data_IF_237944284951
#
_entry.id   IF_237944284951
#
_cell.length_a   1.000
_cell.length_b   1.000
_cell.length_c   1.000
_cell.angle_alpha   90.00
_cell.angle_beta   90.00
_cell.angle_gamma   90.00
#
_symmetry.space_group_name_H-M   'P 1'
#
loop_
_entity.id
_entity.type
_entity.pdbx_description
1 polymer ?
#
# COMPACT_ATOMS: atom_id res chain seq x y z
N UNK A 1 -21.55 -14.65 69.41
CA UNK A 1 -22.51 -13.85 68.19
C UNK A 1 -23.42 -14.61 67.90
N UNK A 2 -24.95 -14.59 68.04
CA UNK A 2 -26.00 -15.48 68.10
C UNK A 2 -26.10 -16.14 66.65
N UNK A 3 -27.32 -17.11 66.19
CA UNK A 3 -28.20 -17.35 65.77
C UNK A 3 -27.48 -18.47 64.06
N UNK A 4 -27.54 -19.58 64.46
CA UNK A 4 -28.40 -20.25 64.26
C UNK A 4 -28.58 -21.14 62.71
N UNK A 5 -28.09 -22.42 62.62
CA UNK A 5 -28.72 -23.55 61.96
C UNK A 5 -29.65 -23.59 60.99
N UNK A 6 -29.86 -24.57 60.33
CA UNK A 6 -30.65 -25.18 59.34
C UNK A 6 -30.23 -26.04 57.84
N UNK A 7 -29.07 -27.49 57.80
CA UNK A 7 -30.24 -28.54 57.75
C UNK A 7 -31.27 -28.45 56.37
N UNK A 8 -31.24 -29.18 55.86
CA UNK A 8 -31.42 -30.81 55.14
C UNK A 8 -30.87 -31.24 54.14
N UNK A 9 -30.54 -33.09 54.58
CA UNK A 9 -30.58 -34.03 53.94
C UNK A 9 -31.40 -34.26 53.30
N UNK A 10 -30.92 -35.20 51.97
CA UNK A 10 -31.90 -36.44 51.68
C UNK A 10 -33.51 -35.88 50.55
N UNK A 11 -32.93 -36.53 49.57
CA UNK A 11 -34.10 -36.28 48.42
C UNK A 11 -33.43 -37.46 47.07
N UNK A 12 -33.17 -38.94 47.17
CA UNK A 12 -33.43 -39.40 46.32
C UNK A 12 -34.38 -39.85 45.30
N UNK A 13 -34.08 -39.27 44.14
CA UNK A 13 -35.90 -39.04 43.63
C UNK A 13 -34.59 -40.63 42.22
N UNK A 14 -35.77 -41.00 42.27
CA UNK A 14 -35.73 -42.65 41.74
C UNK A 14 -36.39 -42.11 39.71
N UNK A 15 -35.23 -42.25 39.29
CA UNK A 15 -35.72 -41.93 38.05
C UNK A 15 -35.72 -43.32 37.06
N UNK A 16 -36.98 -43.67 37.72
CA UNK A 16 -37.26 -45.07 36.50
C UNK A 16 -38.57 -44.43 35.46
N UNK A 17 -37.53 -44.92 34.44
CA UNK A 17 -38.37 -45.14 32.35
C UNK A 17 -37.95 -44.41 31.75
N UNK A 18 -36.79 -45.04 31.22
CA UNK A 18 -36.89 -45.10 29.54
C UNK A 18 -37.78 -45.00 29.23
N UNK A 19 -37.35 -43.24 27.96
CA UNK A 19 -38.07 -43.60 26.77
C UNK A 19 -36.31 -43.17 25.90
N UNK A 20 -36.16 -43.90 25.24
CA UNK A 20 -35.36 -43.52 23.96
C UNK A 20 -36.41 -43.21 23.06
N UNK A 21 -36.23 -41.83 22.86
CA UNK A 21 -36.39 -41.16 21.59
C UNK A 21 -35.71 -41.48 20.62
N UNK A 22 -35.79 -41.98 19.83
CA UNK A 22 -34.79 -42.64 19.07
C UNK A 22 -34.94 -41.44 17.69
N UNK A 23 -34.34 -40.07 18.15
CA UNK A 23 -33.71 -39.59 17.44
C UNK A 23 -33.48 -39.36 15.59
N UNK A 24 -34.42 -40.48 14.98
CA UNK A 24 -33.81 -40.67 13.84
C UNK A 24 -33.43 -39.30 13.08
N UNK A 25 -32.10 -39.23 13.53
CA UNK A 25 -31.10 -37.85 12.93
C UNK A 25 -31.37 -38.89 11.23
N UNK A 26 -32.39 -38.67 10.47
CA UNK A 26 -32.61 -38.08 8.94
C UNK A 26 -30.70 -38.16 8.28
N UNK A 27 -29.74 -38.32 7.96
CA UNK A 27 -28.62 -38.14 7.47
C UNK A 27 -29.33 -37.88 5.90
N UNK A 28 -29.49 -36.41 6.25
CA UNK A 28 -29.87 -35.46 4.87
C UNK A 28 -28.31 -35.75 3.87
N UNK A 29 -29.07 -36.30 2.83
CA UNK A 29 -28.24 -37.06 1.68
C UNK A 29 -27.38 -35.84 1.01
N UNK A 30 -26.07 -36.04 1.10
CA UNK A 30 -24.89 -35.20 0.25
C UNK A 30 -26.08 -34.13 -0.86
N UNK A 31 -25.56 -32.92 -1.35
CA UNK A 31 -25.86 -32.44 -2.59
C UNK A 31 -25.09 -32.56 -3.70
N UNK A 32 -25.84 -32.22 -4.80
CA UNK A 32 -24.64 -33.04 -6.03
C UNK A 32 -24.31 -31.26 -7.20
N UNK A 33 -23.84 -31.27 -7.05
CA UNK A 33 -23.18 -29.93 -8.13
C UNK A 33 -23.98 -30.06 -9.34
N UNK A 34 -24.99 -29.19 -9.58
CA UNK A 34 -25.60 -28.56 -11.15
C UNK A 34 -24.97 -27.74 -12.13
N UNK A 35 -24.42 -26.66 -10.95
CA UNK A 35 -23.08 -25.88 -12.02
C UNK A 35 -21.82 -25.78 -11.71
N UNK A 36 -20.76 -26.31 -12.17
CA UNK A 36 -19.41 -26.28 -11.85
C UNK A 36 -18.95 -25.18 -12.12
N UNK A 37 -17.26 -25.36 -11.75
CA UNK A 37 -16.91 -23.79 -11.43
C UNK A 37 -17.20 -22.42 -12.84
N UNK A 38 -17.87 -21.27 -12.62
CA UNK A 38 -18.46 -20.57 -13.69
C UNK A 38 -17.32 -18.97 -13.35
N UNK A 39 -16.98 -18.86 -13.60
CA UNK A 39 -16.20 -17.54 -14.00
C UNK A 39 -17.37 -16.21 -13.51
N UNK A 40 -17.38 -15.14 -12.59
CA UNK A 40 -18.01 -13.91 -12.32
C UNK A 40 -17.73 -13.01 -13.35
N UNK A 41 -18.49 -12.32 -14.25
CA UNK A 41 -18.42 -11.59 -15.11
C UNK A 41 -18.40 -10.04 -14.75
N UNK A 42 -19.22 -9.55 -13.87
CA UNK A 42 -19.01 -8.39 -12.77
C UNK A 42 -17.77 -7.91 -12.73
N UNK A 43 -17.68 -6.29 -13.00
CA UNK A 43 -16.51 -5.61 -12.92
C UNK A 43 -15.71 -5.85 -11.48
N UNK A 44 -14.47 -5.83 -11.83
CA UNK A 44 -13.55 -6.80 -10.54
C UNK A 44 -13.84 -6.08 -9.10
N UNK A 45 -13.69 -5.01 -9.42
CA UNK A 45 -14.11 -3.53 -7.69
C UNK A 45 -15.37 -3.99 -6.78
N UNK A 46 -16.10 -4.65 -7.86
CA UNK A 46 -17.48 -5.01 -7.03
C UNK A 46 -17.56 -6.54 -6.72
N UNK A 47 -16.17 -7.14 -6.54
CA UNK A 47 -16.57 -8.50 -6.47
C UNK A 47 -15.40 -8.68 -5.12
N UNK A 48 -15.02 -7.69 -4.55
CA UNK A 48 -14.55 -7.55 -3.01
C UNK A 48 -15.15 -8.24 -2.18
N UNK A 49 -15.20 -8.84 -1.15
CA UNK A 49 -15.99 -9.58 -0.09
C UNK A 49 -15.75 -9.66 1.10
N UNK A 50 -15.99 -10.03 2.37
CA UNK A 50 -15.72 -10.23 3.35
C UNK A 50 -16.47 -11.09 3.84
N UNK A 51 -15.76 -11.53 4.88
CA UNK A 51 -16.88 -13.16 5.33
C UNK A 51 -17.77 -13.14 6.69
N UNK A 52 -18.76 -13.26 6.20
CA UNK A 52 -19.98 -13.35 7.72
C UNK A 52 -19.57 -13.77 8.85
N UNK A 53 -18.44 -14.49 8.79
CA UNK A 53 -17.96 -15.64 9.89
C UNK A 53 -18.94 -16.97 10.36
N UNK A 54 -20.16 -16.86 9.42
CA UNK A 54 -21.29 -17.68 9.73
C UNK A 54 -21.04 -19.18 8.90
N UNK A 55 -19.94 -19.09 7.70
CA UNK A 55 -19.99 -20.79 7.30
C UNK A 55 -18.31 -20.54 7.12
N UNK A 56 -17.96 -21.63 6.82
CA UNK A 56 -16.45 -21.84 6.54
C UNK A 56 -16.08 -21.90 5.24
N UNK A 57 -14.84 -22.31 4.84
CA UNK A 57 -14.46 -22.26 3.63
C UNK A 57 -14.21 -23.33 2.97
N UNK A 58 -14.47 -24.12 1.63
CA UNK A 58 -14.25 -25.57 2.00
C UNK A 58 -13.56 -25.79 -0.07
N UNK A 59 -12.98 -26.86 -0.31
CA UNK A 59 -12.39 -27.60 -1.37
C UNK A 59 -12.76 -27.43 -2.21
N UNK A 60 -14.48 -27.91 -2.18
CA UNK A 60 -15.84 -27.76 -3.36
C UNK A 60 -16.52 -27.47 -2.48
N UNK A 61 -18.17 -26.32 -3.34
CA UNK A 61 -19.32 -26.46 -1.96
C UNK A 61 -19.29 -27.60 -1.50
N UNK A 62 -19.28 -26.85 0.21
CA UNK A 62 -19.27 -27.31 1.46
C UNK A 62 -20.72 -28.44 1.68
N UNK A 63 -21.75 -28.57 0.95
CA UNK A 63 -22.45 -29.46 1.12
C UNK A 63 -22.38 -31.01 0.50
N UNK A 64 -21.36 -30.94 -0.85
CA UNK A 64 -21.24 -32.05 -1.58
C UNK A 64 -20.10 -33.24 -0.56
N UNK A 65 -20.34 -33.95 -0.95
CA UNK A 65 -19.74 -35.63 -0.64
C UNK A 65 -17.89 -34.82 -0.95
N UNK A 66 -17.28 -35.27 -0.12
CA UNK A 66 -15.75 -34.95 -0.06
C UNK A 66 -15.51 -33.50 -0.14
N UNK A 67 -16.25 -32.83 0.39
CA UNK A 67 -16.13 -31.35 0.26
C UNK A 67 -14.93 -31.43 1.59
N UNK A 68 -13.80 -30.78 2.16
CA UNK A 68 -12.62 -30.77 2.98
C UNK A 68 -12.71 -28.84 3.24
N UNK A 69 -12.65 -28.96 4.66
CA UNK A 69 -12.43 -27.78 5.04
C UNK A 69 -11.04 -27.09 5.14
N UNK A 70 -11.19 -26.19 4.16
CA UNK A 70 -9.70 -24.98 3.85
C UNK A 70 -9.92 -24.34 4.82
N UNK A 71 -10.90 -23.61 5.91
CA UNK A 71 -10.68 -22.83 6.49
C UNK A 71 -12.08 -22.81 7.46
N UNK A 72 -11.90 -23.60 8.81
CA UNK A 72 -12.96 -23.63 9.94
C UNK A 72 -14.07 -22.48 10.00
N UNK A 73 -15.78 -22.48 10.55
CA UNK A 73 -15.89 -21.31 10.74
C UNK A 73 -15.39 -20.40 11.63
N UNK A 74 -14.68 -20.78 12.58
CA UNK A 74 -14.35 -19.94 13.64
C UNK A 74 -13.10 -18.95 12.61
N UNK A 75 -12.26 -19.90 12.08
CA UNK A 75 -11.62 -19.11 11.69
C UNK A 75 -11.79 -17.96 10.37
N UNK A 76 -12.94 -18.51 9.86
CA UNK A 76 -13.76 -17.28 9.18
C UNK A 76 -14.26 -16.34 9.83
N UNK A 77 -14.21 -16.30 11.26
CA UNK A 77 -15.05 -15.65 12.01
C UNK A 77 -13.78 -14.38 12.45
N UNK A 78 -12.94 -14.96 12.91
CA UNK A 78 -11.30 -14.13 13.17
C UNK A 78 -10.98 -13.72 12.23
N UNK A 79 -11.42 -13.83 10.67
CA UNK A 79 -11.04 -12.36 9.72
C UNK A 79 -12.38 -11.84 9.35
N UNK A 80 -13.26 -11.94 9.46
CA UNK A 80 -13.88 -11.27 9.69
C UNK A 80 -14.08 -9.62 10.37
N UNK A 81 -13.74 -9.71 11.70
CA UNK A 81 -13.17 -8.95 12.89
C UNK A 81 -11.34 -8.34 13.10
N UNK A 82 -10.32 -9.22 11.57
CA UNK A 82 -9.19 -8.89 11.33
C UNK A 82 -9.34 -7.66 11.22
N UNK A 83 -8.22 -6.44 11.22
CA UNK A 83 -7.89 -5.08 11.35
C UNK A 83 -6.99 -5.58 9.96
N UNK A 84 -6.85 -6.24 9.59
CA UNK A 84 -5.77 -6.47 8.20
C UNK A 84 -6.54 -6.60 7.18
N UNK A 85 -6.45 -6.27 5.97
CA UNK A 85 -6.68 -6.07 4.31
C UNK A 85 -6.27 -7.50 3.89
N UNK A 86 -5.78 -8.16 4.70
CA UNK A 86 -5.07 -9.06 3.88
C UNK A 86 -6.18 -10.57 3.77
N UNK A 87 -6.99 -9.89 5.03
CA UNK A 87 -7.93 -11.06 4.57
C UNK A 87 -9.17 -10.90 4.14
N UNK A 88 -9.22 -9.22 3.81
CA UNK A 88 -10.53 -9.72 2.50
C UNK A 88 -10.48 -10.76 1.70
N UNK A 89 -11.17 -10.96 0.43
CA UNK A 89 -11.04 -11.92 -0.21
C UNK A 89 -12.20 -11.09 -1.51
N UNK A 90 -11.44 -11.67 -2.62
CA UNK A 90 -11.69 -11.69 -3.84
C UNK A 90 -13.40 -12.87 -4.41
N UNK A 91 -14.05 -12.68 -4.78
CA UNK A 91 -15.09 -13.90 -5.34
C UNK A 91 -14.65 -13.77 -6.75
N UNK A 92 -14.41 -14.46 -7.31
CA UNK A 92 -14.23 -15.09 -8.62
C UNK A 92 -14.70 -15.61 -9.87
N UNK A 93 -15.73 -16.70 -8.78
CA UNK A 93 -16.34 -17.70 -9.55
C UNK A 93 -17.50 -17.98 -9.01
N UNK A 94 -18.56 -19.42 -9.33
CA UNK A 94 -19.41 -19.90 -8.22
C UNK A 94 -19.26 -21.09 -8.62
N UNK A 95 -19.83 -21.90 -8.42
CA UNK A 95 -20.70 -23.07 -8.25
C UNK A 95 -22.38 -23.37 -7.93
N UNK A 96 -23.54 -23.94 -8.49
CA UNK A 96 -24.48 -24.08 -7.66
C UNK A 96 -24.72 -25.84 -7.79
N UNK A 97 -25.83 -25.97 -6.50
CA UNK A 97 -26.14 -27.13 -6.16
C UNK A 97 -27.18 -27.55 -6.37
N UNK A 98 -28.07 -28.92 -6.94
CA UNK A 98 -29.17 -29.07 -6.71
C UNK A 98 -30.28 -28.63 -5.72
N UNK A 99 -29.59 -28.48 -4.51
CA UNK A 99 -30.67 -27.44 -3.56
C UNK A 99 -30.60 -25.68 -4.03
N UNK A 100 -30.64 -26.01 -4.32
CA UNK A 100 -30.09 -24.00 -5.57
C UNK A 100 -29.43 -23.59 -4.44
N UNK A 101 -28.50 -23.82 -3.70
CA UNK A 101 -27.50 -23.24 -2.87
C UNK A 101 -26.32 -22.58 -3.74
N UNK A 102 -25.87 -21.53 -4.17
CA UNK A 102 -24.90 -20.65 -4.23
C UNK A 102 -23.49 -20.64 -3.52
N UNK A 103 -22.40 -20.77 -4.19
CA UNK A 103 -21.05 -21.10 -3.25
C UNK A 103 -19.67 -19.98 -4.62
N UNK A 104 -19.81 -19.34 -3.20
CA UNK A 104 -18.62 -18.43 -4.30
C UNK A 104 -17.54 -19.35 -4.20
N UNK A 105 -16.44 -18.67 -5.64
CA UNK A 105 -15.09 -19.13 -5.76
C UNK A 105 -14.35 -18.10 -4.92
N UNK A 106 -13.18 -18.26 -3.68
CA UNK A 106 -13.00 -17.07 -3.27
C UNK A 106 -11.63 -17.11 -3.05
N UNK A 107 -11.14 -15.61 -2.99
CA UNK A 107 -9.23 -16.15 -2.63
C UNK A 107 -8.96 -14.66 -1.65
N UNK A 108 -8.24 -14.94 -0.64
CA UNK A 108 -8.12 -14.18 0.28
C UNK A 108 -7.13 -13.12 -0.69
N UNK A 109 -7.13 -11.94 -0.04
CA UNK A 109 -6.04 -10.51 -0.55
C UNK A 109 -4.27 -10.87 -0.34
N UNK A 110 -3.93 -11.54 0.67
CA UNK A 110 -2.61 -12.41 0.43
C UNK A 110 -2.33 -13.57 0.01
N UNK A 111 -3.65 -14.35 -0.99
CA UNK A 111 -3.52 -15.22 -1.47
C UNK A 111 -3.47 -16.68 -0.70
N UNK A 112 -3.31 -16.59 0.47
CA UNK A 112 -3.13 -17.73 1.61
C UNK A 112 -4.66 -18.92 1.46
N UNK A 113 -5.88 -17.78 1.22
CA UNK A 113 -6.90 -19.32 1.38
C UNK A 113 -7.61 -19.27 0.39
N UNK A 114 -8.05 -20.21 -0.43
CA UNK A 114 -9.04 -20.62 -1.66
C UNK A 114 -9.79 -21.63 -1.60
N UNK A 115 -11.11 -21.22 -1.89
CA UNK A 115 -12.32 -22.12 -1.49
C UNK A 115 -13.49 -21.59 -1.98
N UNK A 116 -14.13 -22.70 -1.67
CA UNK A 116 -15.36 -22.42 -1.90
C UNK A 116 -16.14 -21.89 -0.86
N UNK A 117 -17.27 -20.76 -0.18
CA UNK A 117 -17.69 -19.88 0.45
C UNK A 117 -19.53 -20.22 0.11
N UNK A 118 -20.26 -20.45 0.88
CA UNK A 118 -21.39 -20.36 0.86
C UNK A 118 -22.40 -18.62 0.13
N UNK A 119 -22.86 -18.40 -0.48
CA UNK A 119 -23.40 -17.60 -0.88
C UNK A 119 -24.74 -16.87 -0.80
N UNK A 120 -25.63 -17.95 -0.01
CA UNK A 120 -27.01 -17.76 -0.40
C UNK A 120 -27.35 -18.47 -1.78
N UNK A 121 -29.19 -18.21 -1.96
CA UNK A 121 -29.46 -18.80 -3.20
C UNK A 121 -29.30 -17.68 -4.66
N UNK A 122 -29.29 -16.68 -4.25
CA UNK A 122 -29.27 -15.77 -5.25
C UNK A 122 -27.44 -15.42 -5.82
N UNK A 123 -27.51 -15.81 -6.90
CA UNK A 123 -26.21 -15.34 -7.50
C UNK A 123 -25.91 -13.34 -7.58
N UNK A 124 -25.01 -13.33 -7.51
CA UNK A 124 -23.74 -11.97 -7.25
C UNK A 124 -24.61 -11.08 -6.07
N UNK A 125 -25.89 -11.90 -4.83
CA UNK A 125 -26.09 -10.74 -3.68
C UNK A 125 -24.83 -11.32 -2.64
N UNK A 126 -24.13 -12.03 -2.90
CA UNK A 126 -23.18 -12.05 -1.41
C UNK A 126 -24.51 -11.97 -0.29
N UNK A 127 -25.08 -12.66 0.14
CA UNK A 127 -26.18 -12.66 0.98
C UNK A 127 -25.51 -14.07 2.41
N UNK A 128 -24.80 -14.75 1.97
CA UNK A 128 -24.30 -16.12 2.96
C UNK A 128 -23.03 -15.72 4.08
N UNK A 129 -22.22 -16.95 3.48
CA UNK A 129 -20.99 -16.85 4.77
C UNK A 129 -19.92 -15.39 4.25
N UNK A 130 -20.55 -14.65 3.21
CA UNK A 130 -19.50 -13.39 2.73
C UNK A 130 -20.69 -12.12 2.40
N UNK A 131 -20.70 -11.22 2.11
CA UNK A 131 -21.17 -10.20 2.28
C UNK A 131 -19.79 -9.27 1.01
N UNK A 132 -20.36 -8.09 0.48
CA UNK A 132 -19.91 -7.00 -0.07
C UNK A 132 -18.92 -6.25 0.35
N UNK A 133 -17.67 -5.80 0.68
CA UNK A 133 -16.86 -5.22 1.02
C UNK A 133 -15.85 -4.25 0.28
N UNK A 134 -16.10 -2.52 0.51
CA UNK A 134 -15.56 -2.05 0.24
C UNK A 134 -14.19 -1.80 1.06
N UNK A 135 -12.79 -1.88 0.07
CA UNK A 135 -11.56 -1.78 0.85
C UNK A 135 -10.61 -0.82 0.88
N UNK A 136 -11.41 0.10 0.62
CA UNK A 136 -10.96 1.60 0.85
C UNK A 136 -12.18 2.90 0.64
N UNK A 137 -11.30 3.64 1.11
CA UNK A 137 -12.85 5.30 1.06
C UNK A 137 -11.82 6.24 0.32
N UNK A 138 -12.15 7.10 -0.16
CA UNK A 138 -11.27 8.62 -0.62
C UNK A 138 -11.22 8.99 0.84
N UNK A 139 -10.07 10.13 -0.02
CA UNK A 139 -9.70 10.93 1.61
C UNK A 139 -9.48 12.26 0.52
N UNK A 140 -9.11 13.15 1.31
CA UNK A 140 -8.57 14.45 1.11
C UNK A 140 -7.35 14.25 0.61
N UNK A 141 -6.91 15.30 -0.49
CA UNK A 141 -5.43 15.49 -1.02
C UNK A 141 -4.34 15.76 -0.33
N UNK A 142 -3.57 15.54 0.00
CA UNK A 142 -2.51 15.96 1.04
C UNK A 142 -2.23 17.34 0.53
N UNK A 143 -2.00 18.68 1.45
CA UNK A 143 -1.34 19.53 1.07
C UNK A 143 0.37 19.86 0.51
N UNK A 144 0.04 20.96 -0.71
CA UNK A 144 1.15 20.65 -1.27
C UNK A 144 1.27 20.27 -2.29
N UNK A 145 2.49 20.23 -3.52
CA UNK A 145 2.26 20.29 -5.26
C UNK A 145 3.01 19.33 -5.41
N UNK A 146 4.58 19.26 -4.83
CA UNK A 146 5.51 18.31 -4.85
C UNK A 146 5.86 17.43 -3.52
N UNK A 147 6.30 16.55 -3.74
CA UNK A 147 6.71 15.51 -2.98
C UNK A 147 7.66 14.34 -3.09
N UNK A 148 8.75 14.08 -2.24
CA UNK A 148 9.82 13.34 -2.50
C UNK A 148 9.80 11.98 -1.55
N UNK A 149 10.54 10.88 -2.02
CA UNK A 149 10.20 9.25 -0.58
C UNK A 149 10.90 9.68 0.01
N UNK A 150 10.97 9.13 1.36
CA UNK A 150 10.53 9.39 2.55
C UNK A 150 11.75 8.01 3.11
N UNK A 151 13.05 8.37 3.65
CA UNK A 151 13.54 7.83 4.65
C UNK A 151 13.04 7.44 5.99
N UNK A 152 12.50 5.94 5.67
CA UNK A 152 11.63 5.22 6.87
C UNK A 152 12.59 4.06 7.11
N UNK A 153 12.46 3.27 8.28
CA UNK A 153 13.47 2.50 9.05
C UNK A 153 12.42 0.95 8.49
N UNK A 154 11.35 0.86 7.73
CA UNK A 154 10.63 -0.07 7.36
C UNK A 154 10.01 0.36 5.85
N UNK A 155 10.75 -0.84 4.99
CA UNK A 155 10.54 -0.82 3.69
C UNK A 155 9.11 -0.87 2.90
N UNK A 156 8.54 0.11 2.24
CA UNK A 156 7.42 0.36 1.53
C UNK A 156 7.79 0.66 0.18
N UNK A 157 6.80 0.12 -0.24
CA UNK A 157 6.85 -0.01 -2.10
C UNK A 157 5.41 0.82 -2.69
N UNK A 158 5.90 0.93 -4.35
CA UNK A 158 4.94 1.44 -4.78
C UNK A 158 3.87 0.04 -5.20
N UNK A 159 2.30 0.09 -5.65
CA UNK A 159 1.87 -0.96 -6.09
C UNK A 159 0.89 -0.25 -6.88
N UNK A 160 0.44 -1.23 -7.84
CA UNK A 160 -1.19 -1.46 -8.65
C UNK A 160 -2.30 -0.44 -8.22
N UNK A 161 -2.60 -1.10 -6.96
CA UNK A 161 -3.73 -0.93 -6.31
C UNK A 161 -2.89 -0.39 -3.94
N UNK A 162 -3.90 0.29 -3.80
CA UNK A 162 -3.30 0.29 -2.19
C UNK A 162 -3.24 -1.37 -1.71
N UNK A 163 -1.80 -1.68 -0.66
CA UNK A 163 -1.90 -3.04 -0.53
C UNK A 163 -2.88 -4.01 0.32
N UNK A 164 -3.35 -4.62 -0.59
CA UNK A 164 -4.31 -6.12 -0.14
C UNK A 164 -5.22 -5.40 -0.31
N UNK A 165 -5.91 -4.31 -0.58
CA UNK A 165 -7.01 -3.28 -1.53
C UNK A 165 -7.98 -4.32 -2.24
N UNK A 166 -7.15 -4.94 -3.40
CA UNK A 166 -7.46 -5.53 -4.70
C UNK A 166 -6.65 -6.97 -4.49
N UNK A 167 -7.52 -8.17 -5.63
CA UNK A 167 -7.11 -9.08 -5.68
C UNK A 167 -5.86 -9.01 -7.06
N UNK A 168 -4.95 -9.54 -6.84
CA UNK A 168 -3.85 -9.59 -8.03
C UNK A 168 -2.59 -7.86 -8.16
N UNK A 169 -3.41 -7.32 -6.63
CA UNK A 169 -2.63 -5.84 -6.94
C UNK A 169 -0.68 -6.36 -6.64
N UNK A 170 -0.17 -5.62 -7.31
CA UNK A 170 1.64 -5.75 -8.26
C UNK A 170 2.01 -4.58 -7.82
N UNK A 171 3.53 -5.24 -6.90
CA UNK A 171 4.32 -4.41 -6.09
C UNK A 171 5.09 -3.48 -7.78
N UNK A 172 5.49 -2.60 -8.21
CA UNK A 172 5.99 -1.80 -8.85
C UNK A 172 7.35 -1.87 -8.25
N UNK A 173 7.98 -0.93 -7.32
CA UNK A 173 9.13 -0.80 -6.40
C UNK A 173 8.82 -1.70 -5.33
N UNK A 174 10.24 -1.76 -4.83
CA UNK A 174 9.82 -2.77 -3.38
C UNK A 174 10.20 -2.12 -2.30
N UNK A 175 11.31 -1.16 -2.42
CA UNK A 175 11.60 -0.09 -1.27
C UNK A 175 11.82 1.67 -2.02
N UNK A 176 10.98 2.24 -1.78
CA UNK A 176 10.85 3.72 -1.94
C UNK A 176 12.69 3.98 -0.98
N UNK A 177 12.81 3.63 0.05
CA UNK A 177 13.73 4.66 0.64
C UNK A 177 14.91 4.57 -0.18
N UNK A 178 15.03 6.63 0.05
CA UNK A 178 15.82 6.54 -0.81
C UNK A 178 17.49 6.23 -0.63
N UNK A 179 17.61 5.87 0.24
CA UNK A 179 19.16 5.36 0.88
C UNK A 179 18.82 3.53 0.18
N UNK A 180 18.39 3.06 -0.26
CA UNK A 180 18.23 1.47 -0.77
C UNK A 180 18.47 1.44 -2.03
N UNK A 181 19.39 0.26 -2.47
CA UNK A 181 19.64 0.28 -3.71
C UNK A 181 18.45 0.11 -4.62
N UNK A 182 17.64 -0.28 -4.15
CA UNK A 182 16.04 -0.14 -5.46
C UNK A 182 15.44 1.79 -5.47
N UNK A 183 15.30 2.08 -4.32
CA UNK A 183 14.81 3.79 -4.03
C UNK A 183 15.88 4.73 -4.68
N UNK A 184 17.10 4.22 -4.30
CA UNK A 184 18.24 5.55 -4.98
C UNK A 184 18.13 6.07 -6.08
N UNK A 185 17.52 5.02 -6.50
CA UNK A 185 17.44 6.39 -8.71
C UNK A 185 16.20 7.20 -8.26
N UNK A 186 15.07 7.09 -7.47
CA UNK A 186 14.43 7.91 -7.28
C UNK A 186 14.43 8.63 -6.60
N UNK A 187 15.21 9.00 -5.56
CA UNK A 187 15.59 9.61 -4.51
C UNK A 187 15.48 10.94 -5.07
N UNK A 188 15.66 11.50 -6.24
CA UNK A 188 15.56 13.50 -6.01
C UNK A 188 14.30 13.77 -7.14
N UNK A 189 13.77 12.45 -6.78
CA UNK A 189 12.25 12.93 -8.41
C UNK A 189 11.02 13.55 -8.00
N UNK A 190 11.01 14.73 -7.79
CA UNK A 190 9.69 15.33 -7.88
C UNK A 190 8.48 14.62 -8.01
N UNK A 191 7.57 14.11 -6.80
CA UNK A 191 6.28 13.26 -7.36
C UNK A 191 5.24 13.87 -6.70
N UNK A 192 4.41 13.85 -8.15
CA UNK A 192 3.12 14.42 -8.16
C UNK A 192 1.77 13.77 -7.14
N UNK A 193 1.15 13.94 -6.40
CA UNK A 193 0.17 13.18 -5.65
C UNK A 193 -1.07 13.52 -6.27
N UNK A 194 -1.87 12.32 -6.56
CA UNK A 194 -3.09 12.36 -7.50
C UNK A 194 -4.25 11.83 -7.38
N UNK A 195 -4.17 11.47 -6.23
CA UNK A 195 -5.29 10.21 -5.54
C UNK A 195 -4.84 10.08 -3.71
N UNK A 196 -5.85 10.18 -3.02
CA UNK A 196 -5.60 9.50 -1.91
C UNK A 196 -6.57 8.85 -1.46
N UNK A 197 -6.46 7.52 -0.43
CA UNK A 197 -7.34 6.42 -0.16
C UNK A 197 -6.47 6.10 0.77
N UNK A 198 -7.91 5.84 1.71
CA UNK A 198 -8.30 5.54 3.66
C UNK A 198 -8.33 3.72 3.35
N UNK A 199 -6.99 2.94 3.87
CA UNK A 199 -7.49 1.64 3.83
C UNK A 199 -9.05 1.07 4.91
N UNK A 200 -10.27 0.59 4.49
CA UNK A 200 -11.08 0.19 5.82
C UNK A 200 -10.56 -0.37 6.87
N UNK A 201 -9.85 -1.62 6.89
CA UNK A 201 -8.94 -1.85 7.95
C UNK A 201 -8.26 -1.31 8.85
N UNK A 202 -7.04 -1.33 8.17
CA UNK A 202 -6.21 -1.13 8.79
C UNK A 202 -5.94 0.71 9.00
N UNK A 203 -6.70 1.21 8.55
CA UNK A 203 -7.00 3.04 8.93
C UNK A 203 -5.66 3.15 7.90
N UNK A 204 -5.03 3.26 7.48
CA UNK A 204 -3.98 3.33 6.46
C UNK A 204 -4.09 4.00 5.22
N UNK A 205 -3.03 5.59 4.98
CA UNK A 205 -3.82 6.27 4.12
C UNK A 205 -2.90 5.59 2.58
N UNK A 206 -2.81 6.00 1.55
CA UNK A 206 -2.41 5.49 0.78
C UNK A 206 -2.52 6.79 -0.47
N UNK A 207 -1.15 7.35 -1.04
CA UNK A 207 -1.35 7.86 -2.15
C UNK A 207 -1.02 7.44 -3.35
N UNK A 208 -1.35 7.37 -4.71
CA UNK A 208 -1.29 7.56 -5.96
C UNK A 208 -0.23 8.70 -6.14
N UNK A 209 0.83 8.17 -6.60
CA UNK A 209 2.40 9.32 -7.07
C UNK A 209 2.65 8.78 -8.90
N UNK A 210 2.81 9.97 -9.32
CA UNK A 210 3.22 10.17 -10.63
C UNK A 210 4.77 11.01 -10.43
N UNK A 211 6.03 10.48 -10.95
CA UNK A 211 7.15 10.40 -11.63
C UNK A 211 7.20 10.64 -12.87
N UNK A 212 7.65 11.92 -13.37
CA UNK A 212 7.80 12.43 -14.50
C UNK A 212 8.80 11.73 -15.49
N UNK A 213 9.67 11.53 -14.91
CA UNK A 213 10.76 10.64 -15.23
C UNK A 213 11.01 8.98 -14.90
N UNK A 214 10.42 8.52 -14.07
CA UNK A 214 10.35 7.34 -13.88
C UNK A 214 8.73 6.43 -13.88
N UNK A 215 8.11 6.84 -15.00
CA UNK A 215 6.74 6.21 -15.13
C UNK A 215 6.33 4.58 -14.30
N UNK A 216 7.48 3.72 -14.64
CA UNK A 216 7.58 2.67 -14.43
C UNK A 216 7.22 2.30 -12.97
N UNK A 217 7.31 3.19 -12.00
CA UNK A 217 6.86 3.41 -10.49
C UNK A 217 5.22 3.62 -9.82
N UNK A 218 4.73 4.48 -10.87
CA UNK A 218 3.82 5.35 -10.96
C UNK A 218 2.59 4.34 -10.31
N UNK A 219 1.82 5.11 -9.25
CA UNK A 219 1.51 3.54 -7.89
C UNK A 219 1.03 4.35 -6.91
N UNK A 220 0.27 3.46 -6.12
CA UNK A 220 -0.37 3.04 -4.54
C UNK A 220 1.13 3.05 -3.79
N UNK A 221 1.46 4.11 -2.91
CA UNK A 221 2.26 4.41 -1.78
C UNK A 221 1.53 4.53 -0.90
N UNK A 222 1.78 4.11 0.35
CA UNK A 222 1.68 4.18 1.67
C UNK A 222 2.17 6.20 2.16
N UNK A 223 1.00 6.76 2.67
CA UNK A 223 1.44 7.97 2.66
C UNK A 223 2.74 8.32 3.24
N UNK A 224 2.90 7.94 4.39
CA UNK A 224 3.85 8.25 5.26
C UNK A 224 5.47 7.85 5.11
N UNK A 225 5.68 7.55 3.62
CA UNK A 225 6.76 6.89 2.65
C UNK A 225 7.14 7.97 1.79
N UNK A 226 6.29 9.13 1.69
CA UNK A 226 6.51 10.42 1.35
C UNK A 226 7.05 11.39 2.02
N UNK A 227 7.18 12.82 1.84
CA UNK A 227 7.35 13.94 2.51
C UNK A 227 7.42 15.22 1.56
N UNK A 228 6.43 16.23 1.86
CA UNK A 228 5.80 17.52 1.30
C UNK A 228 7.17 18.25 0.68
N UNK A 229 8.42 17.65 1.68
CA UNK A 229 9.54 18.42 1.33
C UNK A 229 10.91 17.67 1.78
N UNK A 230 11.98 18.05 0.95
CA UNK A 230 13.41 17.46 0.48
C UNK A 230 14.03 17.16 1.95
N UNK A 231 13.57 16.14 2.41
CA UNK A 231 14.73 15.59 3.92
C UNK A 231 16.17 15.91 3.82
N UNK A 232 16.60 17.40 4.49
CA UNK A 232 17.60 17.89 4.52
C UNK A 232 18.83 16.99 4.66
N UNK A 233 18.33 16.51 5.80
CA UNK A 233 19.47 15.24 6.55
C UNK A 233 19.88 14.12 5.35
N UNK A 234 19.08 14.19 4.79
CA UNK A 234 19.49 12.90 3.86
C UNK A 234 20.01 13.26 2.42
N UNK A 235 19.30 14.38 1.59
CA UNK A 235 19.27 14.90 0.55
C UNK A 235 20.57 15.96 0.50
N UNK A 236 20.57 16.82 1.78
CA UNK A 236 21.72 17.74 1.96
C UNK A 236 23.44 17.43 2.04
N UNK A 237 23.48 15.76 0.99
CA UNK A 237 24.49 15.32 1.23
C UNK A 237 24.81 15.03 -0.47
N UNK A 238 23.24 15.09 -0.90
CA UNK A 238 23.42 14.58 -2.62
C UNK A 238 22.85 15.98 -3.63
N UNK A 239 23.49 17.38 -3.24
CA UNK A 239 23.44 18.51 -3.82
C UNK A 239 24.48 19.08 -4.49
N UNK A 240 24.53 20.19 -4.83
CA UNK A 240 25.85 20.98 -5.11
C UNK A 240 25.54 22.34 -4.66
N UNK A 241 26.59 22.24 -3.71
CA UNK A 241 27.05 23.48 -2.69
C UNK A 241 27.11 24.55 -3.93
N UNK A 242 26.65 25.97 -3.60
CA UNK A 242 26.73 26.84 -4.81
C UNK A 242 27.01 28.21 -3.99
N UNK A 243 28.19 28.51 -4.47
CA UNK A 243 28.77 30.09 -3.83
C UNK A 243 28.69 31.29 -4.69
N UNK A 244 27.70 31.94 -4.53
CA UNK A 244 27.96 33.37 -5.37
C UNK A 244 28.74 34.46 -5.41
N UNK A 245 29.62 35.06 -6.32
CA UNK A 245 30.20 35.78 -6.21
C UNK A 245 30.17 36.91 -7.11
N UNK A 246 29.91 38.57 -7.19
CA UNK A 246 30.41 39.20 -7.62
C UNK A 246 31.47 39.70 -8.76
N UNK A 247 31.16 39.40 -10.02
CA UNK A 247 32.38 39.82 -10.51
C UNK A 247 33.24 40.56 -11.07
N UNK A 248 32.85 41.66 -10.36
CA UNK A 248 33.78 43.12 -10.50
C UNK A 248 34.13 43.03 -8.82
N UNK A 249 33.98 42.88 -7.84
CA UNK A 249 34.03 42.94 -6.81
C UNK A 249 35.09 41.63 -5.91
N UNK A 250 34.64 40.18 -6.48
CA UNK A 250 34.93 38.81 -5.68
C UNK A 250 34.31 38.72 -4.98
N UNK A 251 33.36 39.73 -3.91
CA UNK A 251 32.88 39.81 -2.56
C UNK A 251 31.29 38.03 -2.84
N UNK A 252 31.77 37.26 -1.45
CA UNK A 252 30.31 36.44 -1.24
C UNK A 252 28.94 37.51 -1.55
N UNK A 253 28.00 37.03 -2.31
CA UNK A 253 26.74 37.72 -2.44
C UNK A 253 25.61 36.90 -2.04
N UNK A 254 25.75 35.44 -1.75
CA UNK A 254 25.05 34.80 -1.45
C UNK A 254 25.48 33.23 -1.52
N UNK A 255 24.63 32.16 -1.41
CA UNK A 255 24.93 30.67 -0.87
C UNK A 255 23.61 29.92 -1.31
N UNK A 256 23.89 28.46 -2.26
CA UNK A 256 22.35 28.35 -2.46
C UNK A 256 23.29 26.18 -2.14
N UNK A 257 22.05 26.08 -2.39
CA UNK A 257 22.15 24.04 -2.58
C UNK A 257 21.19 24.20 -3.31
N UNK A 258 21.69 23.14 -4.68
CA UNK A 258 21.11 22.81 -5.52
C UNK A 258 20.91 21.14 -5.83
N UNK A 259 19.81 20.63 -6.39
CA UNK A 259 19.34 19.85 -5.78
C UNK A 259 18.27 19.15 -5.26
N UNK A 260 18.11 18.20 -4.79
CA UNK A 260 18.70 16.88 -4.78
C UNK A 260 19.37 16.21 -6.10
N UNK A 261 20.29 15.68 -6.28
CA UNK A 261 20.08 14.67 -7.15
C UNK A 261 20.40 13.25 -6.98
N UNK A 262 20.29 12.10 -7.76
CA UNK A 262 20.66 10.89 -7.23
C UNK A 262 22.39 10.99 -6.86
N UNK A 263 22.21 9.87 -5.98
CA UNK A 263 23.78 9.50 -5.37
C UNK A 263 24.82 8.89 -6.12
N UNK A 264 25.79 9.60 -6.03
CA UNK A 264 27.29 9.40 -7.12
C UNK A 264 26.86 9.57 -8.67
N UNK A 265 25.65 10.65 -8.86
CA UNK A 265 25.47 11.14 -10.30
C UNK A 265 26.46 12.18 -10.59
N UNK A 266 26.16 12.55 -11.77
CA UNK A 266 26.49 14.26 -12.04
C UNK A 266 25.26 14.75 -13.23
N UNK A 267 25.15 16.47 -12.77
CA UNK A 267 24.50 17.03 -13.99
C UNK A 267 25.11 18.01 -14.71
N UNK A 268 24.76 18.27 -16.27
CA UNK A 268 26.05 19.03 -16.81
C UNK A 268 25.83 20.34 -16.40
N UNK A 269 26.73 20.79 -16.87
CA UNK A 269 27.07 22.71 -17.18
C UNK A 269 25.45 23.17 -17.27
N UNK A 270 24.39 23.12 -18.58
CA UNK A 270 23.69 23.59 -18.73
C UNK A 270 22.17 22.98 -17.75
N UNK A 271 22.21 22.02 -17.23
CA UNK A 271 21.23 21.86 -16.10
C UNK A 271 21.50 22.58 -14.92
N UNK A 272 22.74 22.55 -14.69
CA UNK A 272 22.96 23.24 -13.00
C UNK A 272 22.97 24.84 -13.70
N UNK A 273 22.96 25.61 -15.11
CA UNK A 273 23.26 26.86 -15.11
C UNK A 273 21.75 27.30 -15.16
N UNK A 274 20.86 26.64 -15.79
CA UNK A 274 19.13 26.81 -15.49
C UNK A 274 19.15 26.95 -14.26
N UNK A 275 19.24 26.09 -13.20
CA UNK A 275 19.05 26.12 -12.01
C UNK A 275 19.63 27.60 -11.23
N UNK A 276 20.91 27.34 -11.10
CA UNK A 276 21.42 28.55 -10.53
C UNK A 276 21.09 29.74 -10.95
N UNK A 277 20.54 30.30 -12.62
CA UNK A 277 20.03 31.00 -12.74
C UNK A 277 18.05 31.31 -12.65
N UNK A 278 17.35 30.43 -11.91
CA UNK A 278 16.50 30.72 -11.24
C UNK A 278 15.98 31.64 -10.38
N UNK A 279 14.97 32.24 -10.53
CA UNK A 279 14.37 33.33 -9.19
C UNK A 279 14.59 33.14 -7.88
N UNK A 280 15.01 31.32 -7.75
CA UNK A 280 14.64 30.40 -6.26
C UNK A 280 15.87 30.38 -5.66
N UNK A 281 17.08 30.51 -6.58
CA UNK A 281 18.14 30.03 -6.55
C UNK A 281 18.90 31.64 -6.03
N UNK A 282 19.01 32.24 -7.18
CA UNK A 282 19.44 33.70 -7.66
C UNK A 282 19.80 34.62 -6.61
N UNK A 283 20.32 35.71 -5.96
CA UNK A 283 20.28 36.70 -5.47
C UNK A 283 19.63 37.61 -6.20
N UNK A 284 18.13 38.15 -5.57
CA UNK A 284 17.97 39.26 -6.08
C UNK A 284 18.90 40.17 -6.95
N UNK A 285 18.81 40.55 -8.40
CA UNK A 285 18.97 41.73 -8.48
C UNK A 285 20.55 41.35 -9.49
N UNK A 286 20.89 40.16 -9.53
CA UNK A 286 21.71 39.82 -10.39
C UNK A 286 21.37 38.82 -11.39
N UNK A 287 22.66 38.33 -12.41
CA UNK A 287 22.94 37.44 -13.49
C UNK A 287 23.96 36.61 -13.62
N UNK A 288 24.09 35.55 -13.62
CA UNK A 288 25.16 34.66 -13.74
C UNK A 288 25.77 34.59 -15.15
N UNK A 289 26.79 35.02 -14.52
CA UNK A 289 28.15 35.32 -15.70
C UNK A 289 28.72 34.23 -15.83
N UNK A 290 29.69 33.60 -15.02
CA UNK A 290 30.28 32.21 -15.04
C UNK A 290 29.97 31.68 -14.05
N UNK A 291 30.58 29.96 -14.58
CA UNK A 291 30.65 29.07 -12.91
C UNK A 291 32.10 28.28 -13.60
N UNK A 292 32.22 28.00 -11.77
CA UNK A 292 33.82 27.02 -11.92
C UNK A 292 33.31 25.98 -10.86
N UNK A 293 34.19 24.63 -10.73
CA UNK A 293 34.55 24.11 -9.94
C UNK A 293 35.64 23.99 -8.63
N UNK A 294 35.06 24.33 -7.67
CA UNK A 294 36.72 24.12 -6.85
C UNK A 294 36.88 22.69 -6.38
N UNK A 295 38.00 22.49 -7.26
CA UNK A 295 38.50 20.89 -7.26
C UNK A 295 40.12 21.51 -6.54
N UNK A 296 40.37 22.72 -6.01
CA UNK A 296 42.21 23.15 -5.64
C UNK A 296 42.40 24.09 -6.70
N UNK A 297 42.41 23.87 -8.00
CA UNK A 297 42.46 23.87 -9.14
C UNK A 297 41.72 25.31 -10.14
N UNK A 298 40.81 25.41 -9.22
CA UNK A 298 39.71 26.64 -9.96
C UNK A 298 38.82 25.96 -11.09
N UNK A 299 38.67 25.10 -11.70
CA UNK A 299 38.57 24.68 -13.09
C UNK A 299 37.32 25.07 -13.42
N UNK A 300 37.64 26.70 -14.38
CA UNK A 300 36.08 26.54 -15.06
C UNK A 300 35.27 26.00 -15.58
N UNK A 301 34.06 26.07 -15.68
CA UNK A 301 33.06 25.06 -16.41
C UNK A 301 32.55 25.54 -17.48
N UNK A 302 32.53 24.88 -18.94
CA UNK A 302 32.18 25.01 -20.38
C UNK A 302 30.46 24.06 -20.40
N UNK A 303 30.12 24.62 -21.51
CA UNK A 303 28.77 23.69 -21.93
C UNK A 303 29.52 22.27 -22.59
N UNK A 304 29.07 21.34 -22.10
CA UNK A 304 29.04 20.14 -22.27
C UNK A 304 30.13 19.09 -21.02
N UNK A 305 30.66 20.10 -20.58
CA UNK A 305 30.85 19.65 -19.00
C UNK A 305 29.87 18.80 -17.81
N UNK A 306 30.89 18.19 -17.26
CA UNK A 306 29.47 17.12 -16.24
C UNK A 306 30.27 17.92 -14.85
N UNK A 307 29.37 17.67 -13.29
CA UNK A 307 29.86 18.31 -12.34
C UNK A 307 29.02 16.85 -11.31
N UNK A 308 30.10 16.64 -11.11
CA UNK A 308 30.09 15.26 -10.01
C UNK A 308 29.15 15.99 -8.57
N UNK A 309 28.39 15.53 -8.58
CA UNK A 309 27.41 15.71 -7.25
C UNK A 309 27.97 15.37 -5.96
N UNK A 310 27.74 16.54 -5.01
CA UNK A 310 28.52 16.32 -3.49
C UNK A 310 30.19 16.44 -3.58
N UNK A 311 31.02 16.10 -4.43
CA UNK A 311 32.28 16.40 -4.73
C UNK A 311 32.76 17.60 -4.10
N UNK A 312 32.59 18.39 -5.41
CA UNK A 312 33.10 19.99 -5.09
C UNK A 312 32.38 21.01 -4.84
N UNK A 313 32.15 22.26 -4.52
CA UNK A 313 31.47 22.98 -4.51
C UNK A 313 31.85 23.45 -6.20
N UNK A 314 30.60 24.86 -6.33
CA UNK A 314 30.70 25.44 -7.05
C UNK A 314 30.62 26.83 -7.30
N UNK A 315 31.24 27.76 -7.62
CA UNK A 315 31.48 29.04 -7.57
C UNK A 315 30.66 29.42 -8.97
N UNK A 316 29.78 30.49 -8.63
CA UNK A 316 29.26 30.93 -9.68
C UNK A 316 29.30 32.67 -9.82
N UNK A 317 30.03 33.00 -10.84
CA UNK A 317 30.11 34.04 -10.77
C UNK A 317 28.67 35.25 -11.30
N UNK A 318 28.65 36.42 -10.90
CA UNK A 318 27.42 37.23 -10.77
C UNK A 318 27.39 38.50 -11.20
N UNK A 319 26.83 39.25 -11.79
CA UNK A 319 26.85 40.80 -12.18
C UNK A 319 25.46 41.22 -11.73
N UNK A 320 25.27 42.77 -11.64
CA UNK A 320 24.18 43.57 -11.06
C UNK A 320 23.58 43.81 -12.89
#
# INVERSE_FOLDING_TARGET
MNIAKKSLLIGTVVLSFVGIIGTTTSKASAATITTSYTALKTAATKRNVETTGKNALYSKPGTVKGAKVVASKAKMATFKTSSSSAYYFRAYGYAKTNTGSVYYKVVSMNGKYRGYVYGGKTLNAFSGGVKSAKTTQSVDLPTGTTFYFNKLGKAYGTWTSPQYTQYKAKKLLSNVNPTSAAGKKYAADPLTVTKAVKKTREGWVYYYIEDAKHPEINGWIYSKAVLNYLDEDYYGSYGISVSYQDSESGKSVGNAFVGPYEKDSSTSYDELLNQVSSTSYLPSGYKVTSMKIQDGSNTTLSTGDTIAVGRYPVIVSVSK
#
